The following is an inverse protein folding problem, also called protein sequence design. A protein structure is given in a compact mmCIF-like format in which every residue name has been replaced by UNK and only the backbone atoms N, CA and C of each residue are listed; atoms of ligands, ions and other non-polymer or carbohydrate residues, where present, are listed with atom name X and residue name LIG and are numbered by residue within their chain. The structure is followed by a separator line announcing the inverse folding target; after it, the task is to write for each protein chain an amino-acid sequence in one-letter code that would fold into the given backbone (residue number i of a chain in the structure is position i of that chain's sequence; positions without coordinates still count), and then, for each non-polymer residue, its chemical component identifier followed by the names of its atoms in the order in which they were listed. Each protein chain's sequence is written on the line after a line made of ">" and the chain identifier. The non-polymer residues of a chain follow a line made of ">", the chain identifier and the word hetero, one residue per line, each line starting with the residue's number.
data_IF_085071404500
#
_entry.id   IF_085071404500
#
_cell.length_a   1.000
_cell.length_b   1.000
_cell.length_c   1.000
_cell.angle_alpha   90.00
_cell.angle_beta   90.00
_cell.angle_gamma   90.00
#
_symmetry.space_group_name_H-M   'P 1'
#
loop_
_entity.id
_entity.type
_entity.pdbx_description
1 polymer ?
#
# COMPACT_ATOMS: atom_id res chain seq x y z
N UNK A 1 10.96 21.80 14.14
CA UNK A 1 12.16 20.90 13.12
C UNK A 1 11.45 21.28 11.96
N UNK A 2 12.18 21.41 10.50
CA UNK A 2 12.26 21.23 9.38
C UNK A 2 11.53 19.63 9.21
N UNK A 3 10.59 19.24 8.48
CA UNK A 3 10.39 17.88 7.75
C UNK A 3 11.76 17.21 7.77
N UNK A 4 11.81 16.45 8.11
CA UNK A 4 12.47 15.47 7.52
C UNK A 4 12.44 15.34 5.88
N UNK A 5 13.02 15.55 5.30
CA UNK A 5 12.39 15.40 3.60
C UNK A 5 12.35 14.28 3.59
N UNK A 6 11.23 13.20 3.33
CA UNK A 6 10.94 11.65 3.09
C UNK A 6 11.80 11.22 1.81
N UNK A 7 12.50 10.33 2.35
CA UNK A 7 13.65 9.71 0.96
C UNK A 7 12.65 9.22 0.01
N UNK A 8 12.57 9.50 -1.09
CA UNK A 8 11.85 8.80 -2.33
C UNK A 8 13.01 7.77 -2.66
N UNK A 9 11.95 6.24 -2.51
CA UNK A 9 12.69 5.14 -2.65
C UNK A 9 13.32 5.08 -4.08
N UNK A 10 14.15 4.45 -4.62
CA UNK A 10 14.48 4.23 -6.45
C UNK A 10 14.57 2.57 -6.21
N UNK A 11 15.49 2.44 -7.43
CA UNK A 11 14.85 1.06 -7.87
C UNK A 11 15.47 -0.03 -7.24
N UNK A 12 17.13 0.50 -6.48
CA UNK A 12 17.96 -0.52 -5.45
C UNK A 12 16.86 -0.82 -4.41
N UNK A 13 16.28 0.11 -3.67
CA UNK A 13 15.61 -0.15 -2.83
C UNK A 13 14.79 -1.26 -3.17
N UNK A 14 13.94 -1.23 -4.14
CA UNK A 14 13.22 -2.10 -4.74
C UNK A 14 13.60 -3.41 -4.66
N UNK A 15 15.00 -3.52 -5.16
CA UNK A 15 15.68 -4.71 -5.23
C UNK A 15 16.02 -5.17 -3.59
N UNK A 16 16.45 -4.53 -3.35
CA UNK A 16 16.80 -4.90 -1.83
C UNK A 16 15.29 -5.52 -1.00
N UNK A 17 14.48 -5.04 -1.05
CA UNK A 17 13.01 -4.99 -0.38
C UNK A 17 12.60 -6.52 -1.49
N UNK A 18 12.70 -7.23 -2.43
CA UNK A 18 12.60 -8.04 -2.97
C UNK A 18 13.26 -9.53 -2.00
N UNK A 19 14.74 -9.04 -1.50
CA UNK A 19 15.17 -9.99 -0.64
C UNK A 19 14.71 -9.98 0.64
N UNK A 20 14.46 -9.08 1.40
CA UNK A 20 13.46 -9.20 2.36
C UNK A 20 11.76 -10.15 2.53
N UNK A 21 11.86 -10.17 1.12
CA UNK A 21 10.05 -9.75 1.44
C UNK A 21 9.68 -11.90 0.42
N UNK A 22 10.45 -11.87 -0.47
CA UNK A 22 11.33 -13.80 -0.87
C UNK A 22 10.91 -14.42 0.31
N UNK A 23 11.32 -14.72 1.67
CA UNK A 23 10.95 -15.85 2.48
C UNK A 23 9.82 -15.85 2.77
N UNK A 24 8.79 -14.98 2.92
CA UNK A 24 7.48 -14.66 3.09
C UNK A 24 6.64 -14.75 2.59
N UNK A 25 6.21 -14.38 1.22
CA UNK A 25 5.56 -14.12 -0.33
C UNK A 25 6.13 -14.94 -0.77
N UNK A 26 4.86 -15.74 -1.97
CA UNK A 26 5.72 -16.60 -3.01
C UNK A 26 5.01 -15.60 -3.77
N UNK A 27 5.43 -15.03 -4.72
CA UNK A 27 5.37 -14.28 -6.24
C UNK A 27 3.79 -15.09 -6.89
N UNK A 28 3.47 -13.92 -7.29
CA UNK A 28 1.75 -14.00 -7.40
C UNK A 28 1.51 -14.04 -9.02
N UNK A 29 0.49 -15.02 -9.08
CA UNK A 29 0.62 -15.82 -10.73
C UNK A 29 0.01 -14.22 -11.30
N UNK A 30 0.98 -14.15 -12.39
CA UNK A 30 0.11 -13.17 -14.00
C UNK A 30 -0.53 -14.10 -14.91
N UNK A 31 -2.01 -14.18 -15.19
CA UNK A 31 -2.64 -14.68 -16.22
C UNK A 31 -2.99 -13.93 -16.82
N UNK A 32 -3.35 -15.03 -18.19
CA UNK A 32 -4.03 -13.86 -19.03
C UNK A 32 -5.51 -15.30 -19.72
N UNK A 33 -6.56 -14.72 -19.91
CA UNK A 33 -7.49 -14.79 -19.97
C UNK A 33 -8.08 -14.63 -21.69
N UNK A 34 -8.19 -16.14 -22.27
CA UNK A 34 -8.81 -16.27 -23.69
C UNK A 34 -10.06 -15.07 -23.69
N UNK A 35 -11.01 -15.14 -22.95
CA UNK A 35 -12.27 -14.16 -23.02
C UNK A 35 -11.84 -12.85 -22.64
N UNK A 36 -10.78 -12.15 -21.74
CA UNK A 36 -10.79 -10.88 -21.65
C UNK A 36 -9.84 -10.29 -22.82
N UNK A 37 -9.29 -11.30 -23.26
CA UNK A 37 -8.16 -11.23 -24.66
C UNK A 37 -9.12 -10.83 -26.02
N UNK A 38 -10.03 -11.79 -26.20
CA UNK A 38 -10.99 -11.79 -27.10
C UNK A 38 -12.07 -10.37 -26.91
N UNK A 39 -12.33 -9.96 -25.68
CA UNK A 39 -13.64 -9.09 -25.35
C UNK A 39 -12.29 -7.42 -25.56
N UNK A 40 -11.30 -7.19 -25.51
CA UNK A 40 -10.40 -6.03 -25.89
C UNK A 40 -9.58 -6.16 -26.93
N UNK A 41 -9.57 -7.07 -27.96
CA UNK A 41 -8.65 -7.50 -28.80
C UNK A 41 -7.62 -7.30 -28.95
N UNK A 42 -6.66 -8.01 -27.67
CA UNK A 42 -5.40 -7.62 -27.32
C UNK A 42 -5.20 -8.75 -26.27
N UNK A 43 -3.90 -9.35 -26.20
CA UNK A 43 -3.47 -9.48 -24.39
C UNK A 43 -3.60 -9.09 -23.64
N UNK A 44 -4.42 -9.25 -22.73
CA UNK A 44 -4.48 -8.98 -21.36
C UNK A 44 -3.87 -9.69 -20.02
N UNK A 45 -2.83 -9.27 -19.28
CA UNK A 45 -2.65 -9.92 -18.07
C UNK A 45 -3.39 -9.48 -16.89
N UNK A 46 -3.40 -9.89 -15.98
CA UNK A 46 -4.10 -9.59 -14.56
C UNK A 46 -3.23 -10.39 -13.24
N UNK A 47 -2.51 -9.41 -12.78
CA UNK A 47 -1.46 -10.13 -11.40
C UNK A 47 -2.21 -10.04 -10.34
N UNK A 48 -2.25 -11.44 -9.99
CA UNK A 48 -3.50 -11.71 -9.03
C UNK A 48 -2.98 -11.36 -7.63
N UNK A 49 -2.46 -10.10 -6.99
CA UNK A 49 -2.24 -9.77 -5.74
C UNK A 49 -2.89 -9.99 -4.54
N UNK A 50 -4.46 -10.85 -5.34
CA UNK A 50 -5.65 -11.16 -4.48
C UNK A 50 -5.24 -12.51 -3.53
N UNK A 51 -4.13 -13.07 -4.17
CA UNK A 51 -3.83 -14.24 -3.88
C UNK A 51 -2.60 -14.38 -2.77
N UNK A 52 -1.78 -13.20 -1.97
CA UNK A 52 -1.46 -12.91 -0.82
C UNK A 52 -1.75 -13.03 0.24
N UNK A 53 -1.45 -12.90 1.21
CA UNK A 53 -2.20 -14.22 2.86
C UNK A 53 -3.14 -13.06 2.75
N UNK A 54 -2.98 -11.55 2.39
CA UNK A 54 -4.23 -10.27 3.17
C UNK A 54 -5.15 -10.23 2.10
N UNK A 55 -4.82 -11.00 0.82
CA UNK A 55 -5.56 -10.96 -0.21
C UNK A 55 -5.25 -9.31 -0.99
N UNK A 56 -4.30 -8.56 -0.66
CA UNK A 56 -4.07 -7.57 -1.49
C UNK A 56 -2.73 -7.62 -1.24
N UNK A 57 -1.83 -6.80 -2.30
CA UNK A 57 -0.42 -6.27 -2.73
C UNK A 57 0.21 -5.66 -1.24
N UNK A 58 -0.24 -4.67 -0.58
CA UNK A 58 0.08 -4.41 0.15
C UNK A 58 1.03 -4.49 1.44
N UNK A 59 0.57 -6.08 1.74
CA UNK A 59 1.28 -7.29 2.80
C UNK A 59 2.69 -7.02 2.26
N UNK A 60 3.15 -6.84 0.92
CA UNK A 60 4.71 -6.73 0.60
C UNK A 60 5.14 -5.47 1.19
N UNK A 61 4.52 -4.41 1.02
CA UNK A 61 5.26 -2.76 1.89
C UNK A 61 5.48 -3.46 3.49
N UNK A 62 4.13 -3.88 4.18
CA UNK A 62 4.04 -4.63 5.65
C UNK A 62 5.46 -5.53 6.07
N UNK A 63 5.59 -6.10 5.19
CA UNK A 63 6.80 -6.98 5.40
C UNK A 63 8.07 -6.37 5.11
N UNK A 64 7.78 -5.40 4.16
CA UNK A 64 9.70 -4.80 4.25
C UNK A 64 9.34 -3.57 4.92
N UNK A 65 9.01 -2.95 5.26
CA UNK A 65 9.18 -2.38 6.35
C UNK A 65 9.25 -3.00 7.92
N UNK A 66 8.46 -3.21 8.94
CA UNK A 66 8.74 -4.00 9.33
C UNK A 66 9.83 -4.88 9.71
N UNK A 67 10.23 -5.89 8.78
CA UNK A 67 11.53 -6.48 8.62
C UNK A 67 12.78 -5.40 9.04
N UNK A 68 12.68 -4.41 8.76
CA UNK A 68 13.85 -3.36 9.29
C UNK A 68 13.52 -2.20 10.48
N UNK A 69 12.57 -2.50 11.58
CA UNK A 69 12.38 -1.90 13.05
C UNK A 69 13.44 -2.04 13.31
N UNK A 70 14.02 -1.15 14.00
CA UNK A 70 15.16 -1.18 14.81
C UNK A 70 14.69 -1.71 15.89
N UNK A 71 15.51 -2.47 17.06
CA UNK A 71 15.45 -3.08 18.35
C UNK A 71 14.39 -2.24 19.07
N UNK A 72 15.06 -0.86 19.23
CA UNK A 72 13.95 0.19 20.10
C UNK A 72 12.86 0.06 19.41
N UNK A 73 12.65 0.50 18.16
CA UNK A 73 11.19 0.42 17.35
C UNK A 73 9.82 -0.55 17.57
N UNK A 74 11.52 -2.04 17.64
CA UNK A 74 10.32 -3.60 17.55
C UNK A 74 9.66 -3.26 19.01
N UNK A 75 10.54 -3.32 20.56
CA UNK A 75 9.55 -3.15 21.73
C UNK A 75 8.84 -1.93 21.55
N UNK A 76 8.95 -0.92 21.15
CA UNK A 76 7.98 0.14 21.23
C UNK A 76 6.40 -0.40 20.60
N UNK A 77 6.64 -1.26 19.40
CA UNK A 77 5.50 -1.71 18.60
C UNK A 77 5.47 -0.64 17.51
N UNK A 78 3.81 -1.04 16.90
CA UNK A 78 3.92 -0.19 15.60
C UNK A 78 2.50 0.21 16.07
N UNK A 79 1.85 1.50 15.45
CA UNK A 79 0.69 1.80 15.55
C UNK A 79 0.22 2.55 14.00
N UNK A 80 -0.67 1.84 13.16
CA UNK A 80 -1.26 2.20 12.38
C UNK A 80 -2.98 2.78 12.22
N UNK A 81 -3.34 3.68 11.45
CA UNK A 81 -4.84 3.88 10.74
C UNK A 81 -4.97 3.28 9.70
N UNK A 82 -6.48 2.39 9.66
CA UNK A 82 -6.69 1.94 8.50
C UNK A 82 -7.92 1.49 8.49
N UNK A 83 -8.86 1.46 7.39
CA UNK A 83 -10.38 0.82 7.03
C UNK A 83 -9.82 -0.57 5.91
N UNK A 84 -8.71 -0.89 6.03
CA UNK A 84 -8.66 -2.34 5.09
C UNK A 84 -6.98 -2.68 5.03
N UNK A 85 -6.67 -2.59 4.03
CA UNK A 85 -5.63 -3.81 3.40
C UNK A 85 -4.28 -3.01 4.16
N UNK A 86 -4.39 -1.77 4.79
CA UNK A 86 -2.69 -1.25 5.28
C UNK A 86 -3.21 -1.83 6.72
N UNK A 87 -4.30 -2.04 7.10
CA UNK A 87 -4.00 -2.38 8.74
C UNK A 87 -3.14 -3.87 8.41
N UNK A 88 -4.41 -4.58 7.56
CA UNK A 88 -4.01 -5.97 7.37
C UNK A 88 -2.85 -6.54 7.27
N UNK A 89 -1.89 -5.09 6.36
CA UNK A 89 -0.63 -5.30 5.91
C UNK A 89 0.41 -5.33 6.92
N UNK A 90 0.21 -4.40 8.14
CA UNK A 90 0.98 -4.12 9.24
C UNK A 90 0.73 -4.95 10.49
N UNK A 91 -0.44 -5.57 10.55
CA UNK A 91 -0.82 -6.62 11.57
C UNK A 91 -0.30 -7.89 11.19
N UNK A 92 -0.46 -8.43 9.62
CA UNK A 92 0.19 -9.48 9.16
C UNK A 92 2.38 -9.37 9.37
N UNK A 93 2.12 -8.63 8.98
CA UNK A 93 4.03 -8.51 9.27
C UNK A 93 4.78 -7.75 10.68
N UNK A 94 3.75 -7.56 11.58
CA UNK A 94 4.19 -7.34 13.44
C UNK A 94 4.04 -8.37 13.87
N UNK A 95 3.19 -9.68 13.36
CA UNK A 95 2.68 -10.91 13.77
C UNK A 95 3.83 -12.03 13.15
N UNK A 96 4.88 -11.97 11.75
CA UNK A 96 5.46 -12.29 11.47
C UNK A 96 7.02 -12.25 12.60
N UNK A 97 7.05 -10.91 12.65
CA UNK A 97 8.36 -10.59 13.19
C UNK A 97 8.26 -9.93 15.00
N UNK A 98 7.15 -10.51 15.64
CA UNK A 98 7.14 -10.70 16.76
C UNK A 98 6.94 -9.17 17.52
N UNK A 99 6.71 -8.73 16.49
CA UNK A 99 6.22 -7.08 16.88
C UNK A 99 4.88 -6.59 17.56
N UNK A 100 4.06 -5.66 18.52
CA UNK A 100 3.04 -5.46 18.79
C UNK A 100 2.92 -4.49 17.57
N UNK A 101 1.35 -4.79 17.17
CA UNK A 101 0.96 -4.03 16.90
C UNK A 101 -0.52 -3.50 17.11
N UNK A 102 -1.14 -1.92 16.95
CA UNK A 102 -2.22 -1.12 17.24
C UNK A 102 -2.83 -0.77 15.81
N UNK A 103 -3.81 -1.21 15.35
CA UNK A 103 -4.86 -0.85 14.50
C UNK A 103 -5.95 0.33 14.67
N UNK A 104 -5.41 1.88 14.58
CA UNK A 104 -6.67 2.51 14.53
C UNK A 104 -7.87 3.08 13.67
N UNK A 105 -8.75 2.23 13.66
CA UNK A 105 -10.33 2.54 12.82
C UNK A 105 -11.54 3.10 13.28
N UNK A 106 -12.09 3.67 12.02
CA UNK A 106 -13.23 3.92 12.68
C UNK A 106 -14.62 3.12 12.92
N UNK A 107 -15.24 3.86 14.31
CA UNK A 107 -15.94 3.00 15.20
C UNK A 107 -17.19 2.05 14.02
N UNK A 108 -17.27 2.06 12.71
CA UNK A 108 -18.25 1.83 12.14
C UNK A 108 -17.09 0.47 11.23
N UNK A 109 -16.15 0.41 11.19
CA UNK A 109 -15.14 0.35 10.26
C UNK A 109 -15.87 -1.54 9.73
N UNK A 110 -15.41 -1.81 8.99
CA UNK A 110 -15.66 -3.21 8.54
C UNK A 110 -15.54 -4.36 9.40
N UNK A 111 -16.79 -5.25 9.92
CA UNK A 111 -16.56 -5.97 10.77
C UNK A 111 -15.54 -7.36 10.35
N UNK A 112 -15.63 -7.97 9.11
CA UNK A 112 -14.83 -8.42 8.81
C UNK A 112 -13.07 -8.45 8.38
N UNK A 113 -12.92 -7.06 8.27
CA UNK A 113 -11.45 -6.38 8.33
C UNK A 113 -10.86 -6.36 9.65
N UNK A 114 -11.99 -6.00 10.44
CA UNK A 114 -11.87 -6.05 12.10
C UNK A 114 -11.15 -7.79 12.57
N UNK A 115 -11.88 -8.54 12.13
CA UNK A 115 -11.94 -9.61 12.32
C UNK A 115 -10.60 -10.43 12.10
N UNK A 116 -10.21 -10.07 10.94
CA UNK A 116 -9.00 -10.26 9.98
C UNK A 116 -7.86 -9.57 10.84
N UNK A 117 -7.57 -8.51 11.24
CA UNK A 117 -6.72 -7.90 11.86
C UNK A 117 -6.57 -8.29 13.05
N UNK A 118 -7.72 -8.82 13.75
CA UNK A 118 -7.49 -8.88 15.37
C UNK A 118 -7.16 -10.73 15.16
N UNK A 119 -7.22 -11.50 14.59
CA UNK A 119 -7.03 -12.48 13.89
C UNK A 119 -5.65 -12.75 14.12
N UNK A 120 -5.05 -11.70 12.91
CA UNK A 120 -3.84 -11.74 12.91
C UNK A 120 -3.17 -11.32 14.05
N UNK A 121 -3.30 -11.28 15.50
CA UNK A 121 -2.81 -10.77 16.54
C UNK A 121 -2.59 -9.01 16.56
N UNK A 122 -3.27 -8.23 16.09
CA UNK A 122 -3.03 -6.49 16.33
C UNK A 122 -4.23 -5.90 17.72
N UNK A 123 -3.96 -5.45 18.29
CA UNK A 123 -4.95 -4.59 18.97
C UNK A 123 -5.85 -3.33 18.33
N UNK A 124 -6.99 -3.35 18.53
CA UNK A 124 -7.92 -3.52 17.26
C UNK A 124 -8.72 -1.92 17.78
N UNK A 125 -8.15 -0.28 17.61
CA UNK A 125 -8.70 0.57 18.74
C UNK A 125 -9.96 1.64 17.96
N UNK A 126 -11.09 1.77 18.04
CA UNK A 126 -12.32 1.99 17.35
C UNK A 126 -12.04 3.48 17.92
N UNK A 127 -12.26 4.67 16.80
CA UNK A 127 -12.06 6.08 17.69
C UNK A 127 -12.71 6.64 16.05
N UNK A 128 -13.81 7.82 16.56
CA UNK A 128 -14.33 8.66 14.98
C UNK A 128 -14.92 7.92 14.61
N UNK A 129 -15.85 8.85 14.08
CA UNK A 129 -16.93 8.20 12.81
C UNK A 129 -16.29 7.77 11.24
N UNK A 130 -15.25 8.56 10.77
CA UNK A 130 -14.49 8.75 9.90
C UNK A 130 -13.10 8.47 9.53
N UNK A 131 -12.38 7.98 8.77
CA UNK A 131 -11.27 7.66 8.85
C UNK A 131 -9.89 8.92 9.22
N UNK A 132 -10.28 10.25 8.79
CA UNK A 132 -9.29 10.94 9.61
C UNK A 132 -9.69 11.31 10.55
N UNK A 133 -10.77 11.16 11.68
CA UNK A 133 -10.31 11.13 12.85
C UNK A 133 -9.63 10.03 13.41
N UNK A 134 -9.70 8.75 13.01
CA UNK A 134 -9.35 7.99 13.40
C UNK A 134 -7.45 7.61 13.36
N UNK A 135 -7.58 8.41 11.96
CA UNK A 135 -6.12 8.65 11.92
C UNK A 135 -5.24 9.82 12.65
N UNK A 136 -6.26 11.54 13.12
CA UNK A 136 -5.62 11.71 14.01
C UNK A 136 -5.47 11.56 15.60
N UNK A 137 -6.20 10.44 15.88
CA UNK A 137 -6.19 9.73 16.85
C UNK A 137 -5.13 8.58 17.06
N UNK A 138 -4.77 7.98 15.88
CA UNK A 138 -3.62 7.61 15.40
C UNK A 138 -2.31 8.13 15.86
N UNK A 139 -2.15 9.01 15.49
CA UNK A 139 -1.42 10.01 15.24
C UNK A 139 -0.51 10.38 17.13
N UNK A 140 -1.85 10.74 17.50
CA UNK A 140 -1.87 11.24 18.98
C UNK A 140 -1.36 10.15 19.77
N UNK A 141 -2.13 8.62 19.45
CA UNK A 141 -1.65 7.72 20.47
C UNK A 141 -0.17 7.44 19.85
N UNK A 142 0.32 7.65 18.85
CA UNK A 142 1.54 7.69 18.28
C UNK A 142 2.75 8.15 19.53
N UNK A 143 2.16 9.45 19.42
CA UNK A 143 2.93 10.46 20.23
C UNK A 143 3.46 10.64 21.28
N UNK A 144 1.60 10.10 21.79
CA UNK A 144 1.75 9.52 23.45
C UNK A 144 2.62 8.69 24.23
N UNK A 145 2.54 7.60 23.45
CA UNK A 145 3.38 6.38 23.70
C UNK A 145 4.26 6.26 22.99
N UNK A 146 4.73 6.34 22.01
CA UNK A 146 6.23 6.45 21.73
C UNK A 146 6.24 5.47 20.37
N UNK A 147 4.74 4.76 19.82
CA UNK A 147 4.89 4.00 19.07
C UNK A 147 5.62 4.38 17.76
N UNK A 148 6.09 3.54 16.83
CA UNK A 148 6.36 4.04 15.44
C UNK A 148 5.03 3.97 14.68
N UNK A 149 4.63 4.89 14.33
CA UNK A 149 3.58 5.03 13.83
C UNK A 149 3.87 4.84 12.55
N UNK A 150 2.75 3.78 11.28
CA UNK A 150 3.26 3.18 9.97
C UNK A 150 2.30 4.25 9.32
N UNK A 151 2.79 4.96 8.41
CA UNK A 151 1.79 6.01 7.68
C UNK A 151 1.45 5.07 6.39
N UNK A 152 0.03 5.49 5.57
CA UNK A 152 -0.52 4.16 5.00
C UNK A 152 -0.16 4.93 3.46
N UNK A 153 1.33 5.60 3.26
CA UNK A 153 1.28 6.06 2.25
C UNK A 153 2.80 6.84 2.18
N UNK A 154 3.02 7.67 3.16
CA UNK A 154 4.32 8.53 3.54
C UNK A 154 5.24 7.63 4.34
N UNK A 155 5.80 6.21 3.45
CA UNK A 155 6.76 5.44 3.75
C UNK A 155 7.35 4.81 2.90
N UNK A 156 8.79 5.39 2.75
CA UNK A 156 9.33 4.83 1.25
C UNK A 156 10.04 2.88 1.37
N UNK A 157 9.83 2.58 2.50
CA UNK A 157 9.86 1.14 2.67
C UNK A 157 8.54 0.06 2.25
N UNK A 158 7.33 1.17 2.37
CA UNK A 158 6.39 0.57 2.05
C UNK A 158 6.36 0.53 0.36
N UNK A 159 6.33 1.53 -0.25
CA UNK A 159 6.30 1.67 -1.19
C UNK A 159 7.81 0.74 -1.88
N UNK A 160 8.64 0.58 -1.87
CA UNK A 160 9.54 0.07 -2.37
C UNK A 160 9.02 -1.72 -2.28
N UNK A 161 9.14 -2.19 -1.19
CA UNK A 161 7.96 -3.28 -0.61
C UNK A 161 6.80 -3.61 -1.63
N UNK A 162 5.95 -2.57 -1.78
CA UNK A 162 4.91 -2.74 -3.04
C UNK A 162 5.17 -2.89 -4.70
N UNK A 163 6.33 -2.31 -4.86
CA UNK A 163 7.03 -1.98 -6.27
C UNK A 163 7.49 -3.63 -6.36
N UNK A 164 7.86 -4.25 -5.55
CA UNK A 164 8.38 -5.82 -6.11
C UNK A 164 7.38 -6.52 -6.98
N UNK A 165 6.13 -5.97 -6.62
CA UNK A 165 4.82 -6.31 -7.09
C UNK A 165 4.99 -6.36 -8.91
N UNK A 166 5.24 -5.72 -8.96
CA UNK A 166 5.23 -4.60 -10.27
C UNK A 166 6.72 -5.49 -10.79
N UNK A 167 7.74 -5.40 -10.33
CA UNK A 167 8.91 -5.98 -10.90
C UNK A 167 9.11 -7.45 -11.11
N UNK A 168 7.86 -8.38 -10.44
CA UNK A 168 7.49 -9.38 -11.15
C UNK A 168 6.68 -9.36 -11.99
N UNK A 169 5.66 -8.34 -12.01
CA UNK A 169 5.08 -8.51 -13.80
C UNK A 169 6.26 -8.22 -14.86
N UNK A 170 7.23 -7.46 -14.67
CA UNK A 170 7.95 -6.94 -16.03
C UNK A 170 8.84 -8.04 -16.24
N UNK A 171 9.28 -9.08 -15.05
CA UNK A 171 10.37 -10.44 -15.56
C UNK A 171 9.14 -11.40 -15.60
N UNK A 172 7.67 -11.72 -15.36
CA UNK A 172 7.09 -12.84 -16.00
C UNK A 172 6.55 -12.07 -17.85
N UNK A 173 6.29 -10.97 -17.97
CA UNK A 173 5.73 -10.55 -19.02
C UNK A 173 6.91 -9.30 -19.63
N UNK A 174 8.10 -9.18 -20.25
CA UNK A 174 9.16 -8.65 -20.51
C UNK A 174 8.46 -7.70 -21.83
N UNK A 175 7.67 -7.83 -22.40
CA UNK A 175 6.86 -7.13 -23.57
C UNK A 175 5.45 -6.57 -23.43
N UNK A 176 5.50 -6.18 -21.72
CA UNK A 176 4.48 -5.48 -21.70
C UNK A 176 4.05 -4.40 -22.21
N UNK A 177 3.15 -3.03 -22.92
CA UNK A 177 2.83 -2.19 -23.23
C UNK A 177 2.63 -1.07 -22.60
N UNK A 178 1.47 -1.56 -21.83
CA UNK A 178 0.56 -0.83 -20.97
C UNK A 178 0.61 -1.47 -19.35
N UNK A 179 0.63 -0.84 -18.48
CA UNK A 179 0.34 -1.28 -17.11
C UNK A 179 -0.47 -0.57 -16.36
N UNK A 180 -1.87 -1.07 -16.27
CA UNK A 180 -2.88 -0.40 -15.21
C UNK A 180 -2.26 -0.26 -13.87
N UNK A 181 -2.90 0.55 -13.17
CA UNK A 181 -2.18 0.40 -12.01
C UNK A 181 -3.55 1.27 -10.97
N UNK A 182 -3.99 1.04 -10.38
CA UNK A 182 -5.63 1.51 -9.11
C UNK A 182 -4.71 2.49 -8.39
N UNK A 183 -4.84 3.51 -8.38
CA UNK A 183 -4.68 4.43 -7.02
C UNK A 183 -5.73 4.92 -6.10
N UNK A 184 -5.20 4.48 -5.07
CA UNK A 184 -5.66 5.35 -3.90
C UNK A 184 -4.66 6.31 -3.56
N UNK A 185 -3.93 5.54 -2.29
CA UNK A 185 -2.79 6.81 -1.77
C UNK A 185 -1.56 6.15 -2.64
N UNK A 186 -1.72 6.10 -3.99
CA UNK A 186 -0.17 6.30 -5.01
C UNK A 186 0.54 5.30 -4.78
N UNK A 187 0.78 4.28 -3.49
CA UNK A 187 1.75 3.68 -3.92
C UNK A 187 2.05 2.42 -4.49
N UNK A 188 1.14 1.74 -5.48
CA UNK A 188 1.03 1.07 -6.33
C UNK A 188 1.88 1.80 -7.21
N UNK A 189 1.24 2.76 -7.63
CA UNK A 189 1.54 3.64 -9.09
C UNK A 189 2.76 4.23 -8.91
N UNK A 190 3.29 4.62 -7.66
CA UNK A 190 4.31 5.05 -7.34
C UNK A 190 5.66 4.31 -7.93
N UNK A 191 5.45 2.64 -7.13
CA UNK A 191 6.23 1.55 -7.50
C UNK A 191 6.25 1.28 -8.72
N UNK A 192 4.95 1.32 -9.22
CA UNK A 192 5.05 0.86 -10.75
C UNK A 192 5.90 1.97 -11.25
N UNK A 193 6.20 3.25 -11.76
CA UNK A 193 7.14 4.05 -12.27
C UNK A 193 8.48 3.60 -11.66
N UNK A 194 8.76 3.91 -10.52
CA UNK A 194 10.03 3.41 -10.01
C UNK A 194 10.60 1.91 -10.98
N UNK A 195 10.12 0.87 -10.91
CA UNK A 195 10.34 0.20 -11.67
C UNK A 195 10.27 0.26 -13.08
N UNK A 196 9.50 0.59 -14.06
CA UNK A 196 9.19 0.90 -15.30
C UNK A 196 10.32 2.01 -15.83
N UNK A 197 10.58 3.00 -15.11
CA UNK A 197 11.58 3.42 -15.90
C UNK A 197 12.85 3.38 -15.57
N UNK A 198 13.33 2.05 -15.10
CA UNK A 198 14.62 1.56 -15.03
C UNK A 198 14.77 -0.33 -15.81
N UNK A 199 13.07 -0.97 -15.82
CA UNK A 199 13.35 -2.36 -16.27
C UNK A 199 12.44 -1.97 -18.07
N UNK A 200 11.75 -1.38 -17.91
CA UNK A 200 11.11 -1.04 -19.37
C UNK A 200 10.35 0.18 -19.52
N UNK A 201 11.13 1.23 -20.08
CA UNK A 201 11.05 2.60 -20.00
C UNK A 201 10.25 2.70 -21.11
N UNK A 202 9.88 1.72 -22.07
CA UNK A 202 8.68 2.14 -23.05
C UNK A 202 7.37 1.37 -22.47
N UNK A 203 6.98 1.00 -21.36
CA UNK A 203 5.80 0.98 -20.76
C UNK A 203 4.79 2.28 -20.36
N UNK A 204 3.96 2.15 -20.76
CA UNK A 204 3.40 3.66 -20.49
C UNK A 204 2.34 2.73 -19.34
N UNK A 205 2.73 3.25 -17.96
CA UNK A 205 2.17 3.36 -16.70
C UNK A 205 0.96 4.32 -16.63
N UNK A 206 -0.27 3.54 -16.50
CA UNK A 206 -1.61 4.25 -16.50
C UNK A 206 -2.36 3.88 -15.20
N UNK A 207 -2.27 5.36 -14.02
CA UNK A 207 -2.79 5.12 -13.14
C UNK A 207 -4.67 5.20 -13.05
N UNK A 208 -5.78 4.19 -12.09
CA UNK A 208 -6.28 4.61 -12.38
C UNK A 208 -6.99 5.09 -11.03
N UNK A 209 -8.52 5.84 -11.08
CA UNK A 209 -8.91 5.82 -9.83
C UNK A 209 -10.65 5.70 -10.11
N UNK A 210 -11.27 5.79 -9.06
CA UNK A 210 -12.56 6.61 -8.96
C UNK A 210 -13.22 7.56 -9.60
N UNK A 211 -14.04 7.90 -10.33
CA UNK A 211 -14.39 9.53 -10.47
C UNK A 211 -15.06 10.20 -9.07
N UNK A 212 -15.76 9.18 -8.22
CA UNK A 212 -16.22 9.66 -6.78
C UNK A 212 -15.18 9.90 -5.85
N UNK A 213 -13.77 9.66 -6.14
CA UNK A 213 -12.61 9.55 -5.49
C UNK A 213 -11.58 10.11 -5.87
N UNK A 214 -11.42 11.57 -6.63
CA UNK A 214 -10.60 11.89 -7.61
C UNK A 214 -9.27 12.63 -7.22
N UNK A 215 -9.32 12.51 -5.52
CA UNK A 215 -8.07 13.55 -5.52
C UNK A 215 -6.42 13.12 -5.44
N UNK A 216 -6.46 12.32 -6.37
CA UNK A 216 -4.57 11.69 -7.33
C UNK A 216 -4.82 12.43 -8.52
N UNK A 217 -5.70 12.20 -9.06
CA UNK A 217 -5.94 12.95 -10.12
C UNK A 217 -6.09 14.56 -10.50
N UNK A 218 -7.05 15.03 -9.68
CA UNK A 218 -6.92 16.28 -9.51
C UNK A 218 -5.49 17.01 -9.01
N UNK A 219 -5.29 16.21 -8.53
CA UNK A 219 -3.65 16.66 -8.01
C UNK A 219 -2.47 16.47 -8.78
N UNK A 220 -2.44 15.46 -9.44
CA UNK A 220 -1.48 15.12 -10.64
C UNK A 220 -2.41 16.31 -12.14
N UNK A 221 -2.85 16.78 -11.98
CA UNK A 221 -3.58 17.83 -12.84
C UNK A 221 -2.84 18.90 -12.81
N UNK A 222 -3.47 19.61 -11.57
CA UNK A 222 -2.85 21.01 -10.67
C UNK A 222 -1.46 21.01 -10.56
N UNK A 223 -0.94 19.67 -10.33
CA UNK A 223 1.09 19.99 -9.62
C UNK A 223 0.68 20.34 -8.53
N UNK A 224 -0.04 20.10 -7.55
CA UNK A 224 -0.26 20.13 -6.40
C UNK A 224 -1.59 19.46 -5.72
N UNK A 225 -1.22 19.02 -4.33
CA UNK A 225 -2.20 18.41 -3.43
C UNK A 225 -2.94 19.47 -2.87
N UNK A 226 -4.61 18.25 -3.73
CA UNK A 226 -5.81 18.76 -4.02
C UNK A 226 -6.54 17.37 -3.30
N UNK A 227 -7.30 17.80 -2.22
CA UNK A 227 -8.28 17.21 -1.03
C UNK A 227 -9.66 17.16 -2.19
N UNK A 228 -10.05 16.24 -2.68
CA UNK A 228 -11.47 15.82 -2.89
C UNK A 228 -12.30 15.27 -2.37
N UNK A 229 -13.83 15.27 -2.69
CA UNK A 229 -14.73 14.36 -2.08
C UNK A 229 -14.47 12.82 -2.40
N UNK A 230 -14.60 12.01 -1.19
CA UNK A 230 -14.61 10.57 -1.49
C UNK A 230 -15.80 9.98 -1.14
N UNK A 231 -16.76 9.63 -1.56
CA UNK A 231 -17.61 8.49 -2.04
C UNK A 231 -18.14 7.15 -2.37
N UNK A 232 -16.64 6.60 -3.17
CA UNK A 232 -17.12 5.19 -4.05
C UNK A 232 -17.03 4.59 -2.55
N UNK A 233 -17.52 3.56 -3.65
CA UNK A 233 -17.71 1.77 -2.79
C UNK A 233 -16.39 1.05 -2.82
N UNK A 234 -15.66 1.10 -3.73
CA UNK A 234 -14.19 0.57 -4.15
C UNK A 234 -13.28 1.50 -2.80
N UNK A 235 -13.55 0.70 -1.69
CA UNK A 235 -12.61 1.38 -0.63
C UNK A 235 -11.26 1.13 -0.83
N UNK A 236 -10.64 0.52 -1.35
CA UNK A 236 -9.09 0.03 -1.75
C UNK A 236 -8.66 1.46 -2.66
N UNK A 237 -9.77 2.21 -3.19
CA UNK A 237 -9.72 3.78 -4.11
C UNK A 237 -9.79 4.91 -2.94
N UNK A 238 -10.78 4.76 -2.23
CA UNK A 238 -11.36 5.81 -1.34
C UNK A 238 -10.58 6.48 -1.09
N UNK A 239 -10.29 7.53 -1.38
CA UNK A 239 -8.98 8.42 -0.39
C UNK A 239 -9.21 9.63 -1.37
N UNK A 240 -9.48 10.66 -0.18
CA UNK A 240 -10.05 12.00 -0.65
C UNK A 240 -9.03 12.80 -0.02
N UNK A 241 -7.75 12.50 0.57
CA UNK A 241 -6.40 13.54 0.21
C UNK A 241 -5.40 12.78 -0.13
N UNK A 242 -4.94 13.25 -0.81
CA UNK A 242 -3.36 12.78 -1.60
C UNK A 242 -2.08 12.81 -0.64
N UNK A 243 -1.13 12.08 -0.68
CA UNK A 243 -0.30 11.65 0.25
C UNK A 243 0.84 12.95 -0.34
N UNK A 244 2.38 13.10 1.00
CA UNK A 244 3.19 13.78 -0.14
C UNK A 244 4.45 13.19 -0.56
N UNK A 245 4.84 12.00 -0.14
CA UNK A 245 5.24 11.44 -0.82
C UNK A 245 5.45 10.34 -1.92
N UNK A 246 4.29 10.08 -2.95
CA UNK A 246 3.83 8.99 -3.62
C UNK A 246 3.54 9.11 -4.82
#
# INVERSE_FOLDING_TARGET
>A
MKPSMLQIPDFQDVLEARKRIQPYLSRTPLYSYPALNALLDTEVYVKHENYQPVGAFKVRGGINLVSQLSASEKKRGVIAASTGNHGQSVAYAARLFGVRARIVVPENANPGKVAAMRGMGAEVIFHGERFDEARAHCEALAHENGYRYIHSGDEPHLIAGVATGTLEIFEDEPGLNVLFVPIGGGSGAAGACIVADVVSPHVRVIGVQSEASPAAYESWQQRRLVSAPNRTFAEGLATGEPFSLP
#
